data_IF_342826418375
#
_entry.id   IF_342826418375
#
_cell.length_a   1.000
_cell.length_b   1.000
_cell.length_c   1.000
_cell.angle_alpha   90.00
_cell.angle_beta   90.00
_cell.angle_gamma   90.00
#
_symmetry.space_group_name_H-M   'P 1'
#
loop_
_entity.id
_entity.type
_entity.pdbx_description
1 polymer ?
#
# COMPACT_ATOMS: atom_id res chain seq x y z
N UNK A 1 3.85 -14.68 4.24
CA UNK A 1 4.63 -13.89 4.90
C UNK A 1 3.87 -12.83 5.30
N UNK A 2 3.42 -12.77 6.63
CA UNK A 2 2.64 -12.17 7.24
C UNK A 2 3.39 -11.19 8.06
N UNK A 3 3.35 -9.82 7.20
CA UNK A 3 3.50 -8.65 8.17
C UNK A 3 2.28 -8.35 8.71
N UNK A 4 1.82 -9.18 9.69
CA UNK A 4 0.17 -9.31 10.20
C UNK A 4 -0.65 -10.41 9.15
N UNK A 5 -1.67 -11.24 9.39
CA UNK A 5 -2.25 -12.36 9.39
C UNK A 5 -3.60 -12.13 8.09
N UNK A 6 -3.92 -12.46 7.16
CA UNK A 6 -5.36 -13.08 6.83
C UNK A 6 -6.31 -12.68 8.19
N UNK A 7 -7.03 -11.22 8.29
CA UNK A 7 -7.37 -11.38 9.45
C UNK A 7 -8.35 -9.86 8.48
N UNK A 8 -9.73 -10.26 8.38
CA UNK A 8 -10.92 -8.63 8.57
C UNK A 8 -10.19 -7.88 9.96
N UNK A 9 -9.45 -7.10 9.70
CA UNK A 9 -9.72 -5.56 10.54
C UNK A 9 -10.77 -4.74 10.61
N UNK A 10 -11.40 -4.55 11.92
CA UNK A 10 -11.70 -3.35 12.04
C UNK A 10 -10.69 -3.06 13.12
N UNK A 11 -10.13 -1.37 12.89
CA UNK A 11 -9.59 -0.54 13.51
C UNK A 11 -10.19 0.68 13.93
N UNK A 12 -10.60 0.46 14.78
CA UNK A 12 -11.24 2.19 15.49
C UNK A 12 -9.60 2.36 16.07
N UNK A 13 -9.22 3.81 16.08
CA UNK A 13 -7.94 4.48 16.81
C UNK A 13 -7.58 3.45 18.04
N UNK A 14 -8.57 3.21 19.00
CA UNK A 14 -8.73 2.34 20.04
C UNK A 14 -8.01 0.90 19.71
N UNK A 15 -7.89 0.32 18.45
CA UNK A 15 -7.78 -1.10 18.06
C UNK A 15 -6.36 -0.88 18.39
N UNK A 16 -6.16 -0.23 16.90
CA UNK A 16 -4.58 0.64 16.89
C UNK A 16 -3.75 0.67 17.71
N UNK A 17 -4.51 1.68 18.83
CA UNK A 17 -3.35 2.04 20.11
C UNK A 17 -3.26 0.69 20.87
N UNK A 18 -3.66 -0.08 21.16
CA UNK A 18 -3.57 -1.77 21.66
C UNK A 18 -1.60 -2.01 21.28
N UNK A 19 -1.19 -1.67 20.40
CA UNK A 19 -0.14 -2.57 19.30
C UNK A 19 1.25 -1.08 20.08
N UNK A 20 0.54 0.34 20.63
CA UNK A 20 1.25 1.26 20.70
C UNK A 20 1.89 1.49 22.41
N UNK A 21 2.66 2.44 22.86
CA UNK A 21 3.11 2.62 24.06
C UNK A 21 2.16 3.23 24.91
N UNK A 22 1.46 4.11 23.61
CA UNK A 22 0.36 5.25 24.27
C UNK A 22 -0.96 5.68 23.33
N UNK A 23 -2.28 5.88 23.74
CA UNK A 23 -3.12 6.39 22.98
C UNK A 23 -2.43 7.37 21.94
N UNK A 24 -2.21 8.10 22.22
CA UNK A 24 -1.35 9.31 21.40
C UNK A 24 -0.38 8.87 19.81
N UNK A 25 0.21 7.85 20.48
CA UNK A 25 1.04 7.48 19.55
C UNK A 25 0.29 6.60 18.53
N UNK A 26 -0.86 5.44 19.45
CA UNK A 26 -2.01 5.25 18.22
C UNK A 26 -2.60 6.15 17.16
N UNK A 27 -3.43 6.78 17.94
CA UNK A 27 -4.00 7.76 16.90
C UNK A 27 -3.15 8.91 15.87
N UNK A 28 -2.12 9.07 16.12
CA UNK A 28 -0.48 9.72 15.20
C UNK A 28 -0.82 8.59 14.25
N UNK A 29 -0.62 7.41 14.41
CA UNK A 29 -0.39 6.38 13.04
C UNK A 29 -1.26 5.80 12.17
N UNK A 30 -2.32 6.15 13.10
CA UNK A 30 -3.66 6.22 12.07
C UNK A 30 -4.33 7.16 11.78
N UNK A 31 -4.09 8.50 11.97
CA UNK A 31 -4.32 9.48 10.70
C UNK A 31 -2.93 9.31 9.84
N UNK A 32 -2.54 9.12 10.74
CA UNK A 32 -0.82 9.13 9.04
C UNK A 32 -1.01 7.98 8.18
N UNK A 33 -2.03 6.34 8.63
CA UNK A 33 -2.09 5.64 7.59
C UNK A 33 -3.34 6.36 7.05
N UNK A 34 -4.47 6.56 7.47
CA UNK A 34 -5.54 7.29 7.09
C UNK A 34 -5.69 8.90 5.73
N UNK A 35 -3.72 9.36 6.12
CA UNK A 35 -3.84 10.21 5.12
C UNK A 35 -2.67 9.56 3.65
N UNK A 36 -2.32 8.48 4.38
CA UNK A 36 -1.46 8.09 2.68
C UNK A 36 -2.51 6.94 1.95
N UNK A 37 -3.55 6.45 3.13
CA UNK A 37 -5.09 5.42 1.74
C UNK A 37 -5.35 6.36 1.47
N UNK A 38 -5.93 7.51 1.68
CA UNK A 38 -6.26 8.84 0.79
C UNK A 38 -5.69 9.57 -0.13
N UNK A 39 -4.49 9.05 -0.56
CA UNK A 39 -3.67 9.39 -1.31
C UNK A 39 -2.83 11.10 -0.88
N UNK A 40 -2.84 11.22 0.21
CA UNK A 40 -2.68 12.87 0.75
C UNK A 40 -0.81 12.61 0.47
N UNK A 41 0.08 13.33 -0.07
CA UNK A 41 1.68 13.67 -0.49
C UNK A 41 2.17 14.01 1.20
N UNK A 42 1.91 12.88 1.96
CA UNK A 42 2.59 13.30 3.34
C UNK A 42 3.99 13.80 3.25
N UNK A 43 4.32 15.23 4.17
CA UNK A 43 5.71 15.10 4.34
C UNK A 43 6.70 14.15 4.58
N UNK A 44 8.03 13.97 4.37
CA UNK A 44 9.00 13.71 4.37
C UNK A 44 9.58 13.17 5.94
N UNK A 45 8.62 14.62 6.79
CA UNK A 45 9.44 14.70 8.18
C UNK A 45 8.10 13.84 9.28
N UNK A 46 7.12 14.13 8.24
CA UNK A 46 6.02 12.95 9.36
C UNK A 46 6.02 11.66 8.79
N UNK A 47 6.63 11.12 8.03
CA UNK A 47 7.26 9.37 7.64
C UNK A 47 7.71 8.86 8.77
N UNK A 48 7.05 7.90 8.99
CA UNK A 48 8.24 6.68 10.07
C UNK A 48 9.42 6.16 9.01
N UNK A 49 10.47 6.63 9.87
CA UNK A 49 11.79 5.83 9.42
C UNK A 49 12.32 4.58 9.76
N UNK A 50 11.82 4.08 10.92
CA UNK A 50 11.59 2.99 11.42
C UNK A 50 10.51 2.11 11.94
N UNK A 51 10.99 1.18 11.15
CA UNK A 51 10.31 -0.37 11.41
C UNK A 51 10.58 -1.31 12.16
N UNK A 52 9.94 -2.41 12.91
CA UNK A 52 10.18 -3.45 13.96
C UNK A 52 9.56 -4.54 13.49
N UNK A 53 9.70 -5.81 13.17
CA UNK A 53 9.44 -7.05 13.29
C UNK A 53 8.61 -7.19 14.52
N UNK A 54 7.13 -7.44 14.24
CA UNK A 54 6.16 -7.75 15.65
C UNK A 54 5.86 -9.13 16.19
N UNK A 55 7.17 -9.96 16.00
CA UNK A 55 7.26 -10.98 16.78
C UNK A 55 8.59 -11.54 16.84
N UNK A 56 8.73 -12.58 17.79
CA UNK A 56 10.19 -12.64 18.05
C UNK A 56 10.84 -13.67 17.16
N UNK A 57 11.18 -13.95 16.13
CA UNK A 57 11.13 -14.93 15.23
C UNK A 57 12.52 -14.87 14.76
N UNK A 58 13.50 -15.19 15.70
CA UNK A 58 14.65 -15.50 15.05
C UNK A 58 15.45 -15.67 13.72
N UNK A 59 14.73 -15.62 12.92
CA UNK A 59 14.69 -15.98 11.56
C UNK A 59 15.18 -14.98 10.35
N UNK A 60 16.74 -15.11 9.79
CA UNK A 60 17.64 -14.34 8.83
C UNK A 60 16.65 -14.17 7.53
N UNK A 61 15.70 -13.52 7.90
CA UNK A 61 14.72 -13.09 6.82
C UNK A 61 15.09 -12.66 5.33
N UNK A 62 14.99 -13.64 4.22
CA UNK A 62 15.08 -13.27 3.04
C UNK A 62 13.55 -12.32 2.63
N UNK A 63 13.74 -10.97 2.80
CA UNK A 63 12.40 -9.84 2.73
C UNK A 63 12.51 -10.18 0.57
N UNK A 64 10.87 -9.90 0.62
CA UNK A 64 10.63 -10.06 -0.85
C UNK A 64 10.98 -8.63 -1.61
N UNK A 65 11.40 -8.58 -3.00
CA UNK A 65 11.41 -7.07 -3.30
C UNK A 65 10.35 -6.04 -3.17
N UNK A 66 9.63 -6.67 -3.00
CA UNK A 66 8.07 -5.70 -2.12
C UNK A 66 7.60 -6.35 -1.30
N UNK A 67 7.13 -5.83 -0.34
CA UNK A 67 6.07 -6.11 0.34
C UNK A 67 5.33 -4.72 1.40
N UNK A 68 4.45 -5.38 1.96
CA UNK A 68 3.54 -4.75 2.72
C UNK A 68 3.29 -4.74 4.03
N UNK A 69 4.09 -3.44 4.60
CA UNK A 69 3.84 -3.36 5.99
C UNK A 69 2.86 -2.43 6.68
N UNK A 70 1.18 -1.92 6.55
CA UNK A 70 0.58 -1.23 6.33
C UNK A 70 1.17 0.03 4.70
N UNK A 71 2.16 0.06 4.42
CA UNK A 71 2.75 0.75 3.81
C UNK A 71 3.62 -0.23 2.39
N UNK A 72 3.48 0.62 1.05
CA UNK A 72 4.01 -0.47 0.50
C UNK A 72 6.10 -0.11 0.27
N UNK A 73 6.68 -1.25 0.82
CA UNK A 73 7.59 -0.93 1.12
C UNK A 73 8.43 -1.98 -0.34
N UNK A 74 9.98 -1.06 -0.93
CA UNK A 74 10.62 -1.62 -1.98
C UNK A 74 11.73 -1.61 -1.69
N UNK A 75 12.45 -2.77 -2.21
CA UNK A 75 13.82 -2.65 -2.49
C UNK A 75 14.25 -1.98 -3.72
N UNK A 76 15.84 -1.82 -3.33
CA UNK A 76 16.32 -0.97 -4.62
C UNK A 76 15.79 -1.52 -6.03
N UNK A 77 16.21 -2.83 -5.96
CA UNK A 77 15.78 -3.23 -7.42
C UNK A 77 14.09 -2.92 -7.85
N UNK A 78 13.29 -2.73 -7.22
CA UNK A 78 11.58 -2.61 -7.55
C UNK A 78 11.86 -0.88 -7.71
N UNK A 79 12.08 0.01 -6.89
CA UNK A 79 12.73 1.82 -7.12
C UNK A 79 13.23 1.71 -8.46
N UNK A 80 14.31 0.66 -8.95
CA UNK A 80 14.68 0.70 -10.22
C UNK A 80 13.58 1.07 -11.00
N UNK A 81 12.92 0.26 -11.37
CA UNK A 81 11.75 -0.02 -12.04
C UNK A 81 10.76 1.26 -12.51
N UNK A 82 9.94 1.40 -10.84
CA UNK A 82 9.59 2.85 -10.38
C UNK A 82 9.83 4.19 -11.20
N UNK A 83 11.13 3.90 -10.74
CA UNK A 83 11.87 5.36 -11.69
C UNK A 83 12.44 5.84 -12.97
N UNK A 84 11.83 4.55 -14.08
CA UNK A 84 11.69 4.92 -15.26
C UNK A 84 10.20 4.83 -15.61
N UNK A 85 9.21 5.71 -15.16
CA UNK A 85 7.97 6.06 -15.16
C UNK A 85 7.88 7.13 -14.42
N UNK A 86 6.60 8.01 -14.60
CA UNK A 86 5.94 9.10 -14.40
C UNK A 86 5.12 8.75 -13.38
N UNK A 87 5.94 9.01 -11.96
CA UNK A 87 5.12 8.67 -10.95
C UNK A 87 4.55 9.97 -10.04
N UNK A 88 4.38 11.39 -11.10
CA UNK A 88 3.92 12.55 -10.09
C UNK A 88 4.10 12.76 -9.45
N UNK A 89 3.23 13.41 -8.85
CA UNK A 89 3.64 13.54 -7.20
C UNK A 89 3.27 12.14 -5.86
N UNK A 90 4.94 11.89 -6.36
CA UNK A 90 5.35 10.40 -5.46
C UNK A 90 6.78 10.67 -4.67
N UNK A 91 7.29 9.99 -3.97
CA UNK A 91 8.41 9.87 -3.36
C UNK A 91 8.57 9.00 -2.69
N UNK A 92 9.91 8.70 -2.79
CA UNK A 92 10.49 7.35 -2.03
C UNK A 92 11.38 7.77 -0.43
N UNK A 93 11.10 6.98 0.28
CA UNK A 93 11.17 7.45 1.91
C UNK A 93 12.38 6.53 2.30
N UNK A 94 13.58 6.79 2.47
CA UNK A 94 14.51 5.56 2.80
C UNK A 94 13.67 5.13 4.45
N UNK A 95 13.77 3.69 4.73
CA UNK A 95 13.71 3.27 6.32
C UNK A 95 14.50 2.12 6.46
N UNK A 96 14.93 2.00 7.95
CA UNK A 96 15.40 1.13 9.00
C UNK A 96 14.59 0.32 9.36
N UNK A 97 15.42 -1.03 9.30
CA UNK A 97 14.10 -2.05 9.77
C UNK A 97 15.21 -2.39 11.03
N UNK A 98 14.11 -2.82 11.61
CA UNK A 98 15.20 -3.78 13.32
C UNK A 98 14.35 -4.90 13.54
N UNK A 99 15.15 -6.35 13.68
CA UNK A 99 14.25 -7.23 14.64
C UNK A 99 13.56 -6.54 15.55
N UNK A 100 12.92 -7.89 16.60
CA UNK A 100 11.86 -7.82 17.37
C UNK A 100 12.16 -6.82 18.68
N UNK A 101 13.79 -6.90 18.64
CA UNK A 101 14.36 -6.30 19.53
C UNK A 101 14.11 -4.98 19.67
N UNK A 102 13.45 -4.65 18.95
CA UNK A 102 13.93 -2.82 18.56
C UNK A 102 15.36 -2.48 18.26
N UNK A 103 16.29 -2.83 18.16
CA UNK A 103 17.91 -2.63 18.29
C UNK A 103 18.68 -3.35 17.55
N UNK A 104 18.80 -4.53 17.81
CA UNK A 104 19.55 -4.81 16.09
C UNK A 104 18.90 -4.40 15.07
N UNK A 105 19.84 -4.24 13.84
CA UNK A 105 19.40 -3.84 12.56
C UNK A 105 19.33 -4.90 11.51
N UNK A 106 18.05 -4.94 10.60
CA UNK A 106 17.86 -5.82 9.57
C UNK A 106 19.03 -5.76 8.57
N UNK A 107 20.21 -6.66 8.60
CA UNK A 107 21.52 -6.14 7.34
C UNK A 107 21.12 -6.38 6.15
N UNK A 108 21.95 -5.35 5.25
CA UNK A 108 21.79 -6.04 4.35
C UNK A 108 20.92 -5.84 3.10
N UNK A 109 19.78 -4.54 3.55
CA UNK A 109 18.54 -4.33 3.09
C UNK A 109 18.20 -2.88 2.94
N UNK A 110 18.35 -2.41 1.40
CA UNK A 110 18.48 -0.76 1.05
C UNK A 110 16.44 -0.97 0.71
N UNK A 111 15.44 -0.51 1.94
CA UNK A 111 14.59 -0.06 1.39
C UNK A 111 13.84 1.03 2.26
N UNK A 112 13.12 1.18 0.81
CA UNK A 112 12.26 2.35 1.24
C UNK A 112 10.39 2.68 1.26
N UNK A 113 9.78 3.07 1.88
CA UNK A 113 8.17 3.52 1.36
C UNK A 113 8.31 4.46 0.39
N UNK A 114 6.81 3.95 -0.34
CA UNK A 114 6.69 4.93 -1.30
C UNK A 114 5.33 5.57 -0.73
N UNK A 115 5.54 7.10 -1.02
CA UNK A 115 4.37 7.82 -0.76
C UNK A 115 3.30 8.05 -1.65
N UNK A 116 2.50 8.27 -2.21
CA UNK A 116 1.51 8.12 -3.20
C UNK A 116 0.91 9.60 -2.86
N UNK A 117 1.08 10.98 -3.83
CA UNK A 117 0.45 12.19 -4.01
C UNK A 117 -0.84 12.31 -4.86
N UNK A 118 -0.90 11.22 -5.41
CA UNK A 118 -2.07 11.32 -6.70
C UNK A 118 -3.21 10.73 -6.95
N UNK A 119 -4.09 11.32 -6.55
CA UNK A 119 -5.56 10.81 -6.36
C UNK A 119 -6.08 10.79 -7.42
N UNK A 120 -7.09 9.95 -8.11
CA UNK A 120 -8.09 9.62 -8.47
C UNK A 120 -9.51 9.11 -8.85
N UNK A 121 -10.47 9.74 -9.02
CA UNK A 121 -11.98 9.27 -9.02
C UNK A 121 -11.38 7.97 -10.21
N UNK A 122 -11.72 6.85 -10.19
CA UNK A 122 -11.19 5.73 -10.98
C UNK A 122 -11.86 4.64 -11.34
N UNK A 123 -12.59 4.17 -9.98
CA UNK A 123 -13.80 2.97 -10.15
C UNK A 123 -15.19 3.23 -10.43
N UNK A 124 -15.63 2.76 -11.16
CA UNK A 124 -17.63 2.70 -11.46
C UNK A 124 -17.62 1.71 -10.84
N UNK A 125 -17.61 1.60 -9.16
CA UNK A 125 -18.30 0.85 -8.03
C UNK A 125 -19.84 0.44 -8.85
N UNK A 126 -20.10 0.73 -9.15
CA UNK A 126 -21.94 0.26 -9.96
C UNK A 126 -22.03 -0.72 -10.77
N UNK A 127 -20.60 -0.65 -11.82
CA UNK A 127 -20.57 -1.77 -12.86
C UNK A 127 -19.38 -2.60 -12.35
N UNK A 128 -18.66 -2.42 -11.48
CA UNK A 128 -17.48 -3.46 -11.14
C UNK A 128 -17.80 -4.66 -10.19
N UNK A 129 -17.69 -5.82 -10.59
CA UNK A 129 -17.95 -6.84 -9.79
C UNK A 129 -17.13 -7.57 -8.48
N UNK A 130 -17.46 -8.08 -7.37
CA UNK A 130 -16.23 -8.60 -5.79
C UNK A 130 -16.00 -6.94 -5.33
N UNK A 131 -16.86 -6.50 -5.51
CA UNK A 131 -16.29 -5.02 -4.81
C UNK A 131 -17.79 -4.57 -3.67
N UNK A 132 -17.36 -4.00 -2.28
CA UNK A 132 -18.29 -4.05 -1.01
C UNK A 132 -18.14 -2.66 -0.34
N UNK A 133 -19.04 -2.17 -0.08
CA UNK A 133 -18.94 -1.33 1.15
C UNK A 133 -17.99 -2.07 2.00
N UNK A 134 -16.93 -1.12 2.83
CA UNK A 134 -15.56 -1.27 3.42
C UNK A 134 -16.05 -1.56 5.03
N UNK A 135 -17.40 -0.93 5.26
CA UNK A 135 -18.29 -0.81 6.55
C UNK A 135 -19.31 -0.20 6.22
N UNK A 136 -20.34 -1.01 6.74
CA UNK A 136 -22.10 -0.52 6.70
C UNK A 136 -22.43 1.28 7.11
N UNK A 137 -21.82 1.21 8.01
CA UNK A 137 -21.56 2.64 8.69
C UNK A 137 -20.52 4.01 7.86
N UNK A 138 -20.07 3.74 6.87
CA UNK A 138 -19.44 4.50 5.83
C UNK A 138 -19.32 4.29 4.62
N UNK A 139 -20.39 4.70 3.92
CA UNK A 139 -21.23 4.51 2.34
C UNK A 139 -20.24 4.62 1.39
N UNK A 140 -19.59 5.72 1.85
CA UNK A 140 -18.45 5.90 0.77
C UNK A 140 -16.98 5.76 0.20
N UNK A 141 -16.80 4.42 1.12
CA UNK A 141 -15.34 3.85 1.31
C UNK A 141 -15.76 2.23 0.98
N UNK A 142 -15.41 1.60 -0.54
CA UNK A 142 -15.26 0.58 -0.80
C UNK A 142 -13.73 -0.36 -0.23
N UNK A 143 -13.95 -1.89 -0.53
CA UNK A 143 -13.00 -2.59 -0.68
C UNK A 143 -13.20 -3.45 -2.06
N UNK A 144 -12.24 -3.78 -1.93
CA UNK A 144 -12.10 -4.83 -3.62
C UNK A 144 -12.35 -6.28 -2.54
N UNK A 145 -12.50 -7.43 -3.43
CA UNK A 145 -12.48 -8.83 -2.47
C UNK A 145 -10.64 -9.18 -2.98
N UNK A 146 -10.37 -10.36 -1.85
CA UNK A 146 -9.13 -10.42 -2.29
C UNK A 146 -9.26 -11.51 -3.61
N UNK A 147 -10.11 -12.26 -3.95
CA UNK A 147 -10.50 -12.91 -5.29
C UNK A 147 -10.98 -12.25 -6.16
N UNK A 148 -10.56 -11.25 -6.20
CA UNK A 148 -11.33 -10.31 -7.93
C UNK A 148 -10.24 -11.11 -8.97
N UNK A 149 -11.20 -10.90 -9.49
CA UNK A 149 -10.20 -11.32 -10.99
C UNK A 149 -10.01 -10.43 -12.27
N UNK A 150 -9.78 -10.66 -13.37
CA UNK A 150 -9.16 -9.95 -14.43
C UNK A 150 -10.62 -9.23 -15.18
N UNK A 151 -10.21 -8.03 -15.47
CA UNK A 151 -11.61 -7.45 -16.29
C UNK A 151 -12.97 -7.08 -15.05
N UNK A 152 -13.09 -7.82 -13.64
CA UNK A 152 -13.95 -7.44 -12.88
C UNK A 152 -14.18 -6.05 -11.84
N UNK A 153 -13.31 -5.46 -12.44
CA UNK A 153 -13.09 -3.89 -11.96
C UNK A 153 -13.47 -3.02 -12.90
N UNK A 154 -14.24 -2.39 -13.28
CA UNK A 154 -14.61 -1.25 -13.95
C UNK A 154 -13.67 -0.07 -13.38
N UNK A 155 -12.84 0.42 -14.54
CA UNK A 155 -12.29 1.59 -13.99
C UNK A 155 -12.93 2.69 -15.36
N UNK A 156 -12.74 4.32 -14.94
CA UNK A 156 -13.15 5.11 -15.99
C UNK A 156 -11.98 5.42 -16.95
N UNK A 157 -12.29 6.37 -18.51
CA UNK A 157 -11.28 6.35 -19.26
C UNK A 157 -10.90 7.97 -18.95
N UNK A 158 -10.96 8.58 -17.49
CA UNK A 158 -10.53 9.73 -16.92
C UNK A 158 -9.03 9.15 -16.28
N UNK A 159 -9.29 7.56 -15.73
CA UNK A 159 -7.77 7.49 -15.14
C UNK A 159 -6.48 6.77 -16.26
N UNK A 160 -6.65 6.93 -17.63
CA UNK A 160 -5.90 6.55 -18.67
C UNK A 160 -4.72 7.77 -18.27
N UNK A 161 -5.05 9.14 -18.36
CA UNK A 161 -4.19 10.28 -17.74
C UNK A 161 -3.23 10.17 -16.90
N UNK A 162 -1.92 10.74 -16.76
CA UNK A 162 -0.76 11.27 -15.76
C UNK A 162 -1.80 10.58 -14.51
N UNK A 163 -0.57 10.56 -13.59
CA UNK A 163 0.58 9.67 -13.98
C UNK A 163 0.25 7.97 -13.38
N UNK A 164 1.48 7.54 -13.60
CA UNK A 164 1.83 6.33 -13.79
C UNK A 164 0.78 5.42 -12.60
N UNK A 165 1.17 5.77 -11.37
CA UNK A 165 0.69 5.29 -10.43
C UNK A 165 -0.23 6.16 -9.12
N UNK A 166 -1.34 6.33 -8.73
CA UNK A 166 -2.22 6.97 -8.23
C UNK A 166 -3.35 5.99 -6.93
N UNK A 167 -3.96 6.49 -6.67
CA UNK A 167 -5.05 6.27 -5.58
C UNK A 167 -6.18 6.48 -5.55
N UNK A 168 -7.40 5.98 -5.58
CA UNK A 168 -8.36 5.94 -5.49
C UNK A 168 -8.97 6.13 -4.12
N UNK A 169 -9.23 7.38 -3.77
CA UNK A 169 -9.86 7.87 -2.42
C UNK A 169 -11.18 6.86 -1.42
N UNK A 170 -11.49 6.30 -2.71
CA UNK A 170 -13.33 5.37 -2.79
C UNK A 170 -12.59 4.21 -2.34
N UNK A 171 -11.57 3.72 -3.05
CA UNK A 171 -11.11 2.26 -2.72
C UNK A 171 -9.47 2.18 -2.06
N UNK A 172 -10.52 1.52 -0.74
CA UNK A 172 -9.70 1.23 0.33
C UNK A 172 -8.05 -0.01 0.10
N UNK A 173 -7.11 -0.27 0.15
CA UNK A 173 -6.03 -0.82 0.37
C UNK A 173 -5.96 -1.20 -1.48
N UNK A 174 -5.89 -0.51 -2.12
CA UNK A 174 -5.44 -0.60 -3.61
C UNK A 174 -4.82 0.73 -4.35
N UNK A 175 -3.77 -0.15 -4.71
CA UNK A 175 -2.98 0.98 -5.70
C UNK A 175 -3.44 0.19 -7.02
N UNK A 176 -3.89 1.82 -8.09
CA UNK A 176 -3.84 1.71 -9.27
C UNK A 176 -2.37 1.79 -10.18
N UNK A 177 -2.10 1.28 -11.32
CA UNK A 177 -0.82 1.41 -12.20
C UNK A 177 -1.46 1.58 -12.96
N UNK A 178 -0.20 2.44 -14.28
CA UNK A 178 -0.96 2.69 -16.39
C UNK A 178 -0.72 1.10 -16.08
N UNK A 179 -1.34 0.96 -17.28
CA UNK A 179 -0.71 -0.56 -17.93
C UNK A 179 0.95 -0.73 -18.11
N UNK A 180 1.43 0.55 -18.86
CA UNK A 180 3.25 0.67 -19.26
C UNK A 180 3.75 -0.07 -18.07
N UNK A 181 3.46 0.50 -16.72
CA UNK A 181 4.10 0.58 -15.48
C UNK A 181 3.65 -0.95 -15.24
N UNK A 182 2.16 -1.40 -15.07
CA UNK A 182 1.86 -2.86 -14.79
C UNK A 182 2.58 -3.52 -15.60
N UNK A 183 2.43 -3.71 -17.14
CA UNK A 183 3.65 -4.23 -17.87
C UNK A 183 5.26 -4.97 -17.46
N UNK A 184 5.95 -3.21 -17.10
CA UNK A 184 6.74 -3.95 -16.28
C UNK A 184 7.05 -4.40 -15.30
N UNK A 185 6.33 -4.17 -14.02
CA UNK A 185 6.33 -4.80 -12.86
C UNK A 185 5.96 -6.40 -13.17
N UNK A 186 4.85 -6.74 -13.58
CA UNK A 186 4.64 -7.93 -14.37
C UNK A 186 5.92 -8.66 -14.78
N UNK A 187 6.57 -8.13 -16.15
CA UNK A 187 8.46 -8.45 -16.70
C UNK A 187 9.15 -8.49 -15.45
N UNK A 188 9.06 -8.17 -14.82
CA UNK A 188 9.91 -8.11 -13.41
C UNK A 188 9.54 -9.38 -12.39
N UNK A 189 8.31 -10.39 -12.72
CA UNK A 189 7.65 -11.35 -11.55
C UNK A 189 7.47 -10.46 -10.59
N UNK A 190 6.29 -9.33 -10.43
CA UNK A 190 6.00 -8.69 -9.11
C UNK A 190 4.10 -8.99 -9.24
N UNK A 191 3.75 -9.80 -10.23
CA UNK A 191 1.95 -9.77 -10.35
C UNK A 191 1.74 -10.27 -9.31
N UNK A 192 2.43 -11.31 -8.78
CA UNK A 192 1.44 -12.10 -7.64
C UNK A 192 1.99 -11.16 -6.52
N UNK A 193 3.19 -10.94 -6.19
CA UNK A 193 3.64 -10.14 -4.75
C UNK A 193 2.66 -9.21 -4.90
N UNK A 194 2.38 -8.29 -5.80
CA UNK A 194 1.42 -6.44 -5.91
C UNK A 194 -0.33 -7.53 -5.63
N UNK A 195 0.04 -8.62 -6.38
CA UNK A 195 -1.61 -9.64 -6.33
C UNK A 195 -2.45 -8.18 -7.62
N UNK A 196 -1.63 -7.77 -8.68
CA UNK A 196 -2.55 -7.27 -9.12
C UNK A 196 -3.28 -7.92 -10.52
N UNK A 197 -4.55 -7.48 -10.37
CA UNK A 197 -5.41 -7.56 -11.70
C UNK A 197 -5.38 -6.78 -12.79
N UNK A 198 -6.01 -6.99 -14.02
CA UNK A 198 -6.27 -5.90 -15.08
C UNK A 198 -7.73 -5.27 -14.51
N UNK A 199 -8.02 -4.46 -15.00
CA UNK A 199 -8.70 -3.59 -15.23
C UNK A 199 -9.67 -2.92 -16.73
N UNK A 200 -10.88 -3.28 -16.36
CA UNK A 200 -11.92 -2.90 -17.90
C UNK A 200 -12.09 -1.68 -17.41
N UNK A 201 -11.65 -0.81 -18.83
CA UNK A 201 -11.66 0.70 -19.12
C UNK A 201 -13.03 0.58 -19.74
N UNK A 202 -13.57 2.04 -18.96
CA UNK A 202 -14.88 2.28 -20.07
C UNK A 202 -15.18 4.19 -20.22
#
# INVERSE_FOLDING_TARGET
>A
MNFFPDFELPRTPEEIAKGFSSQEEGDKHYELLRRIDGGELVPKEEMPRRFFHSANDQVEMKLPIVFNTPFLLLKDKAIRIFKEFDLGNAYFHPVELFHFDRTTPVKGQNVSMICIGNVKDTVRVDQSQRIKLRRPNNPNVYKISVFVEDDEVVTKASALNDPDIWIDPRIHNAWFFSDRLAQALIKAGLKETLRMVRTKTI
#
